data_IF_812503647878
#
_entry.id   IF_812503647878
#
_cell.length_a   1.000
_cell.length_b   1.000
_cell.length_c   1.000
_cell.angle_alpha   90.00
_cell.angle_beta   90.00
_cell.angle_gamma   90.00
#
_symmetry.space_group_name_H-M   'P 1'
#
loop_
_entity.id
_entity.type
_entity.pdbx_description
1 polymer ?
#
# COMPACT_ATOMS: atom_id res chain seq x y z
N UNK A 1 15.48 -21.02 25.24
CA UNK A 1 15.98 -19.72 25.87
C UNK A 1 14.61 -18.09 25.94
N UNK A 2 14.41 -18.05 26.82
CA UNK A 2 13.30 -17.35 27.19
C UNK A 2 14.51 -15.80 26.21
N UNK A 3 13.16 -15.37 25.04
CA UNK A 3 13.63 -14.00 24.61
C UNK A 3 13.18 -12.92 25.71
N UNK A 4 13.81 -12.51 26.63
CA UNK A 4 13.08 -11.47 27.19
C UNK A 4 13.95 -9.96 26.50
N UNK A 5 13.35 -10.01 25.52
CA UNK A 5 13.48 -8.77 24.83
C UNK A 5 11.76 -7.89 25.16
N UNK A 6 11.78 -6.95 25.63
CA UNK A 6 10.72 -5.94 26.13
C UNK A 6 10.36 -5.56 24.78
N UNK A 7 9.57 -6.07 24.15
CA UNK A 7 8.86 -5.56 22.92
C UNK A 7 8.96 -4.02 22.65
N UNK A 8 9.41 -3.27 22.89
CA UNK A 8 9.79 -1.51 22.40
C UNK A 8 8.95 -1.34 21.22
N UNK A 9 8.43 -2.20 20.71
CA UNK A 9 7.30 -1.79 19.13
C UNK A 9 6.44 -0.97 19.46
N UNK A 10 5.92 -0.42 20.55
CA UNK A 10 5.02 -0.01 21.21
C UNK A 10 5.23 1.51 20.64
N UNK A 11 5.85 2.27 20.72
CA UNK A 11 7.12 3.38 20.07
C UNK A 11 7.01 3.57 18.87
N UNK A 12 7.02 2.67 17.91
CA UNK A 12 6.95 2.56 16.35
C UNK A 12 5.70 2.53 16.07
N UNK A 13 4.86 1.69 16.19
CA UNK A 13 3.29 1.10 15.99
C UNK A 13 2.34 1.72 17.47
N UNK A 14 1.94 2.68 17.43
CA UNK A 14 1.23 3.46 18.17
C UNK A 14 -0.49 3.01 18.33
N UNK A 15 -0.77 2.07 17.21
CA UNK A 15 -1.54 1.33 17.05
C UNK A 15 -1.63 0.17 16.98
N UNK A 16 -0.87 -0.30 17.80
CA UNK A 16 -0.49 -1.83 17.99
C UNK A 16 -1.61 -2.59 19.15
N UNK A 17 -2.19 -3.09 19.21
CA UNK A 17 -3.47 -3.65 19.66
C UNK A 17 -2.15 -5.14 20.56
N UNK A 18 -2.82 -5.20 22.11
CA UNK A 18 -2.13 -6.45 22.38
C UNK A 18 -2.54 -7.49 22.17
N UNK A 19 -3.93 -7.64 21.71
CA UNK A 19 -4.93 -9.20 21.21
C UNK A 19 -5.25 -8.95 20.02
N UNK A 20 -5.57 -9.54 19.06
CA UNK A 20 -6.40 -9.87 17.80
C UNK A 20 -7.34 -9.17 17.90
N UNK A 21 -8.13 -8.65 19.02
CA UNK A 21 -9.68 -8.95 18.97
C UNK A 21 -9.08 -7.04 19.14
N UNK A 22 -8.13 -6.79 20.01
CA UNK A 22 -8.21 -5.38 20.20
C UNK A 22 -7.58 -4.61 19.07
N UNK A 23 -7.19 -5.04 18.03
CA UNK A 23 -6.20 -4.92 16.73
C UNK A 23 -7.32 -4.53 15.76
N UNK A 24 -8.01 -5.57 15.90
CA UNK A 24 -9.75 -5.60 15.10
C UNK A 24 -10.35 -4.87 15.17
N UNK A 25 -10.53 -4.18 16.68
CA UNK A 25 -10.93 -3.60 17.04
C UNK A 25 -10.58 -1.77 16.55
N UNK A 26 -9.33 -1.62 16.78
CA UNK A 26 -8.63 -0.77 16.19
C UNK A 26 -8.36 -0.17 15.00
N UNK A 27 -8.67 -1.50 14.46
CA UNK A 27 -8.70 -0.88 12.87
C UNK A 27 -10.11 -0.62 12.09
N UNK A 28 -11.29 -0.82 12.70
CA UNK A 28 -12.59 -0.99 12.36
C UNK A 28 -12.62 0.65 11.52
N UNK A 29 -11.99 1.68 11.93
CA UNK A 29 -11.99 2.89 10.67
C UNK A 29 -11.50 2.83 9.69
N UNK A 30 -10.17 1.83 9.37
CA UNK A 30 -9.34 1.76 8.57
C UNK A 30 -10.26 0.68 7.62
N UNK A 31 -10.85 -0.47 8.13
CA UNK A 31 -11.87 -1.08 7.14
C UNK A 31 -12.62 -0.34 6.55
N UNK A 32 -13.70 0.70 7.57
CA UNK A 32 -14.71 1.16 7.04
C UNK A 32 -14.41 1.71 5.41
N UNK A 33 -12.98 2.62 5.83
CA UNK A 33 -12.26 3.99 4.38
C UNK A 33 -12.09 2.78 3.33
N UNK A 34 -11.26 1.53 4.10
CA UNK A 34 -11.10 1.17 2.38
C UNK A 34 -12.04 0.07 1.92
N UNK A 35 -13.28 -0.19 2.68
CA UNK A 35 -14.67 -0.33 2.45
C UNK A 35 -15.47 0.76 1.01
N UNK A 36 -14.96 2.28 1.61
CA UNK A 36 -15.68 3.47 1.10
C UNK A 36 -14.72 2.83 -0.64
N UNK A 37 -13.38 3.15 -0.11
CA UNK A 37 -12.39 3.14 -1.69
C UNK A 37 -12.77 1.76 -2.35
N UNK A 38 -13.03 1.08 -2.23
CA UNK A 38 -13.62 -0.24 -2.83
C UNK A 38 -14.99 0.03 -3.77
N UNK A 39 -15.86 0.43 -2.43
CA UNK A 39 -17.20 0.69 -3.21
C UNK A 39 -16.98 1.77 -4.60
N UNK A 40 -16.07 2.70 -3.90
CA UNK A 40 -16.35 4.11 -5.22
C UNK A 40 -15.90 3.45 -6.73
N UNK A 41 -16.82 3.79 -7.38
CA UNK A 41 -16.86 3.56 -8.63
C UNK A 41 -16.13 4.56 -9.57
N UNK A 42 -15.01 4.35 -10.14
CA UNK A 42 -14.16 5.04 -10.84
C UNK A 42 -14.62 5.16 -12.44
N UNK A 43 -15.35 6.37 -12.94
CA UNK A 43 -15.90 6.73 -13.85
C UNK A 43 -15.43 6.39 -14.91
N UNK A 44 -15.36 5.45 -16.08
CA UNK A 44 -14.98 5.30 -17.42
C UNK A 44 -13.93 6.71 -17.79
N UNK A 45 -13.88 7.64 -17.77
CA UNK A 45 -13.14 8.86 -17.75
C UNK A 45 -11.72 9.15 -17.17
N UNK A 46 -11.95 8.61 -15.74
CA UNK A 46 -11.13 8.32 -14.71
C UNK A 46 -10.22 7.44 -14.81
N UNK A 47 -10.89 6.29 -14.68
CA UNK A 47 -10.12 5.07 -15.61
C UNK A 47 -9.34 4.97 -16.87
N UNK A 48 -9.37 5.58 -17.68
CA UNK A 48 -9.14 5.81 -18.39
C UNK A 48 -7.57 7.25 -18.25
N UNK A 49 -7.79 8.20 -17.91
CA UNK A 49 -6.66 9.00 -17.32
C UNK A 49 -5.69 8.57 -16.79
N UNK A 50 -5.93 7.47 -15.65
CA UNK A 50 -5.56 6.58 -14.49
C UNK A 50 -4.61 5.55 -15.51
N UNK A 51 -5.41 5.30 -16.24
CA UNK A 51 -3.86 4.50 -17.32
C UNK A 51 -3.00 5.07 -18.20
N UNK A 52 -3.52 6.05 -19.08
CA UNK A 52 -2.15 7.17 -19.23
C UNK A 52 -1.25 7.36 -17.92
N UNK A 53 -1.77 8.10 -17.19
CA UNK A 53 -0.93 8.37 -16.16
C UNK A 53 -0.05 7.15 -15.68
N UNK A 54 -0.09 5.93 -15.58
CA UNK A 54 0.84 4.84 -15.48
C UNK A 54 1.32 4.63 -16.88
N UNK A 55 1.10 4.52 -17.43
CA UNK A 55 1.91 4.33 -19.04
C UNK A 55 3.28 5.31 -18.93
N UNK A 56 2.78 6.59 -18.85
CA UNK A 56 3.71 7.70 -18.20
C UNK A 56 4.36 7.26 -17.04
N UNK A 57 4.20 6.82 -15.99
CA UNK A 57 4.88 6.38 -14.73
C UNK A 57 6.02 5.67 -15.53
N UNK A 58 5.60 3.75 -16.08
CA UNK A 58 6.48 3.01 -16.52
C UNK A 58 7.11 3.47 -17.16
N UNK A 59 7.23 4.64 -17.91
CA UNK A 59 8.41 4.90 -19.41
C UNK A 59 9.38 6.23 -18.59
N UNK A 60 8.49 6.52 -17.23
CA UNK A 60 9.70 7.48 -16.72
C UNK A 60 10.49 6.12 -15.82
N UNK A 61 9.95 5.74 -15.00
CA UNK A 61 11.11 4.54 -14.27
C UNK A 61 11.77 3.92 -15.34
N UNK A 62 11.11 3.64 -16.48
CA UNK A 62 13.08 2.47 -17.11
C UNK A 62 13.42 3.84 -17.84
N UNK A 63 13.09 5.01 -18.58
CA UNK A 63 14.09 5.50 -18.65
C UNK A 63 15.07 6.23 -17.22
N UNK A 64 14.80 6.60 -16.68
CA UNK A 64 15.85 6.64 -15.31
C UNK A 64 16.81 5.33 -15.07
N UNK A 65 16.43 3.84 -15.73
CA UNK A 65 16.73 2.48 -15.19
C UNK A 65 18.05 2.59 -16.82
N UNK A 66 19.16 1.76 -15.92
CA UNK A 66 20.36 1.26 -17.09
C UNK A 66 19.74 -0.01 -18.13
N UNK A 67 20.13 -0.33 -19.11
CA UNK A 67 19.67 -1.47 -19.88
C UNK A 67 20.09 -2.65 -19.21
N UNK A 68 19.13 -3.34 -19.24
CA UNK A 68 19.50 -4.67 -18.51
C UNK A 68 18.43 -4.87 -17.37
N UNK A 69 18.01 -3.28 -17.06
CA UNK A 69 17.46 -3.60 -15.49
C UNK A 69 15.83 -2.75 -15.37
N UNK A 70 15.38 -2.67 -16.48
CA UNK A 70 14.00 -2.19 -16.72
C UNK A 70 13.19 -3.28 -16.07
N UNK A 71 12.34 -1.90 -15.73
CA UNK A 71 11.03 -3.00 -14.86
C UNK A 71 9.58 -3.29 -16.11
N UNK A 72 9.40 -2.30 -16.73
CA UNK A 72 8.13 -2.42 -17.61
C UNK A 72 8.46 -2.75 -19.07
N UNK A 73 9.54 -2.24 -19.38
CA UNK A 73 9.86 -2.73 -20.72
C UNK A 73 10.48 -4.06 -21.04
N UNK A 74 9.52 -4.93 -21.78
CA UNK A 74 10.21 -6.38 -22.13
C UNK A 74 11.56 -5.75 -23.03
N UNK A 75 12.65 -6.19 -22.77
CA UNK A 75 13.79 -6.25 -23.38
C UNK A 75 13.53 -6.92 -24.85
#
# INVERSE_FOLDING_TARGET
>A
MTVTGKNNLTSLLPHLGKTPEEQLRLNQAAIKLLQKWIAEEVSEGESIQREIYFESFKQIVDNERLSGHKIYSQE
#
